data_IF_999875477170
#
_entry.id   IF_999875477170
#
_cell.length_a   1.000
_cell.length_b   1.000
_cell.length_c   1.000
_cell.angle_alpha   90.00
_cell.angle_beta   90.00
_cell.angle_gamma   90.00
#
_symmetry.space_group_name_H-M   'P 1'
#
loop_
_entity.id
_entity.type
_entity.pdbx_description
1 polymer ?
#
# COMPACT_ATOMS: atom_id res chain seq x y z
N UNK A 1 -19.29 8.73 4.90
CA UNK A 1 -19.42 8.16 5.31
C UNK A 1 -18.61 6.95 3.84
N UNK A 2 -17.71 6.88 3.53
CA UNK A 2 -17.02 5.77 2.67
C UNK A 2 -17.08 4.69 2.82
N UNK A 3 -17.87 3.90 2.02
CA UNK A 3 -18.46 2.43 2.41
C UNK A 3 -16.54 1.27 2.17
N UNK A 4 -16.61 1.03 2.88
CA UNK A 4 -14.94 -0.41 3.07
C UNK A 4 -15.47 -1.00 1.70
N UNK A 5 -13.99 -1.50 0.75
CA UNK A 5 -14.27 -1.82 -0.19
C UNK A 5 -14.37 -3.31 0.00
N UNK A 6 -15.24 -3.71 -0.83
CA UNK A 6 -15.50 -5.57 -0.83
C UNK A 6 -14.49 -6.06 -0.99
N UNK A 7 -14.75 -7.11 0.25
CA UNK A 7 -13.74 -8.14 0.43
C UNK A 7 -13.55 -9.29 -1.21
N UNK A 8 -12.77 -9.03 -1.79
CA UNK A 8 -12.41 -9.60 -3.02
C UNK A 8 -11.89 -9.03 -4.50
N UNK A 9 -12.18 -7.48 -4.23
CA UNK A 9 -11.66 -6.98 -5.65
C UNK A 9 -10.16 -6.54 -5.26
N UNK A 10 -9.15 -6.92 -6.62
CA UNK A 10 -7.82 -6.28 -6.63
C UNK A 10 -7.73 -4.97 -7.00
N UNK A 11 -7.30 -4.27 -5.97
CA UNK A 11 -6.97 -2.77 -5.79
C UNK A 11 -5.60 -2.66 -6.62
N UNK A 12 -6.08 -2.20 -8.17
CA UNK A 12 -5.05 -1.94 -8.93
C UNK A 12 -4.14 -0.29 -8.15
N UNK A 13 -3.16 -0.73 -7.80
CA UNK A 13 -2.16 0.55 -8.12
C UNK A 13 -1.63 0.55 -8.69
N UNK A 14 -1.96 2.14 -9.52
CA UNK A 14 -0.98 2.83 -10.23
C UNK A 14 0.60 2.46 -10.38
N UNK A 15 1.18 2.56 -10.92
CA UNK A 15 2.78 2.64 -11.26
C UNK A 15 3.59 3.82 -10.46
N UNK A 16 2.91 4.97 -10.68
CA UNK A 16 3.28 6.06 -9.97
C UNK A 16 2.73 5.76 -8.28
N UNK A 17 1.92 5.10 -7.77
CA UNK A 17 1.80 4.99 -6.10
C UNK A 17 2.79 3.87 -5.94
N UNK A 18 3.09 2.82 -6.87
CA UNK A 18 3.54 1.70 -6.15
C UNK A 18 5.01 2.15 -6.04
N UNK A 19 5.52 3.10 -7.05
CA UNK A 19 6.69 3.79 -6.92
C UNK A 19 6.58 4.69 -5.56
N UNK A 20 6.09 5.27 -5.87
CA UNK A 20 5.68 6.31 -4.38
C UNK A 20 5.60 5.25 -2.75
N UNK A 21 4.89 4.17 -3.21
CA UNK A 21 4.93 3.51 -1.90
C UNK A 21 6.13 2.64 -1.44
N UNK A 22 7.18 2.38 -2.62
CA UNK A 22 8.45 1.86 -2.47
C UNK A 22 9.48 2.99 -1.55
N UNK A 23 9.27 4.26 -2.25
CA UNK A 23 9.87 5.21 -1.56
C UNK A 23 9.54 5.64 -0.09
N UNK A 24 8.21 5.58 0.09
CA UNK A 24 7.97 6.08 1.55
C UNK A 24 8.19 5.00 2.93
N UNK A 25 8.65 3.54 2.18
CA UNK A 25 8.81 2.37 2.94
C UNK A 25 10.57 2.00 3.18
N UNK A 26 11.00 2.74 2.21
CA UNK A 26 12.21 3.10 2.78
C UNK A 26 13.05 4.50 3.03
N UNK A 27 11.80 5.01 3.44
CA UNK A 27 12.41 6.29 4.03
C UNK A 27 12.64 6.19 5.88
N UNK A 28 13.28 6.77 6.56
CA UNK A 28 13.30 7.19 7.87
C UNK A 28 12.62 8.37 8.34
N UNK A 29 11.72 7.98 9.46
CA UNK A 29 11.21 7.21 9.91
C UNK A 29 9.98 5.90 9.82
N UNK A 30 10.91 4.68 9.54
CA UNK A 30 10.39 4.05 8.78
C UNK A 30 8.50 3.38 9.01
N UNK A 31 7.85 4.18 7.97
CA UNK A 31 6.82 3.76 7.54
C UNK A 31 5.83 2.62 7.92
N UNK A 32 4.88 2.05 8.87
CA UNK A 32 4.67 0.95 9.24
C UNK A 32 3.96 0.48 8.00
N UNK A 33 3.63 -0.88 8.04
CA UNK A 33 2.45 -1.54 6.82
C UNK A 33 0.96 -1.17 6.98
N UNK A 34 0.72 -0.74 8.40
CA UNK A 34 -0.54 0.01 8.49
C UNK A 34 -0.23 1.07 8.08
N UNK A 35 0.31 2.08 8.53
CA UNK A 35 0.22 3.03 8.21
C UNK A 35 0.06 3.15 6.27
N UNK A 36 1.51 2.73 5.35
CA UNK A 36 0.64 2.49 3.77
C UNK A 36 -0.36 1.95 3.84
N UNK A 37 -1.09 0.91 4.21
CA UNK A 37 -2.07 0.39 4.05
C UNK A 37 -3.25 1.31 4.00
N UNK A 38 -3.26 2.20 5.15
CA UNK A 38 -4.30 3.49 5.72
C UNK A 38 -4.38 4.24 4.34
N UNK A 39 -3.31 4.10 4.31
CA UNK A 39 -2.66 5.78 2.97
C UNK A 39 -3.03 5.67 1.74
N UNK A 40 -2.43 4.21 1.12
CA UNK A 40 -3.01 3.84 -0.46
C UNK A 40 -4.06 3.04 -0.56
N UNK A 41 -4.90 2.68 1.00
CA UNK A 41 -6.19 1.85 0.43
C UNK A 41 -6.28 0.72 0.12
N UNK A 42 -4.84 0.01 0.55
CA UNK A 42 -4.92 -1.57 0.18
C UNK A 42 -4.22 -2.47 1.51
N UNK A 43 -4.80 -3.78 1.28
CA UNK A 43 -4.32 -4.27 2.05
C UNK A 43 -2.87 -4.71 2.60
N UNK A 44 -2.77 -4.77 3.78
CA UNK A 44 -1.37 -5.15 4.23
C UNK A 44 -0.45 -6.19 3.51
N UNK A 45 -0.94 -7.19 2.74
CA UNK A 45 -0.56 -8.31 2.60
C UNK A 45 0.21 -7.43 0.64
N UNK A 46 -0.99 -7.14 0.12
CA UNK A 46 -0.62 -6.21 -1.27
C UNK A 46 0.80 -5.45 -0.74
N UNK A 47 0.65 -4.65 0.13
CA UNK A 47 1.57 -3.62 0.22
C UNK A 47 2.92 -4.33 0.71
N UNK A 48 3.03 -5.65 1.30
CA UNK A 48 4.07 -6.12 1.76
C UNK A 48 4.67 -7.03 0.09
N UNK A 49 3.84 -7.46 -0.83
CA UNK A 49 3.52 -8.04 -1.47
C UNK A 49 4.42 -7.10 -2.73
N UNK A 50 4.66 -5.75 -2.88
CA UNK A 50 5.00 -4.51 -3.73
C UNK A 50 6.26 -4.26 -2.92
N UNK A 51 6.16 -4.08 -1.92
CA UNK A 51 7.89 -3.88 -1.13
C UNK A 51 8.68 -5.13 -1.08
N UNK A 52 8.41 -6.12 -1.38
CA UNK A 52 9.36 -7.35 -1.60
C UNK A 52 9.88 -7.75 -2.88
N UNK A 53 8.74 -7.17 -3.70
CA UNK A 53 9.00 -8.03 -5.41
C UNK A 53 9.38 -6.71 -6.01
N UNK A 54 10.00 -5.37 -4.97
CA UNK A 54 10.59 -4.22 -5.89
C UNK A 54 11.69 -4.52 -6.47
#
# INVERSE_FOLDING_TARGET
MSEPPSKGMRVELSLQDKIKLIKESEMFPKSTLKMLSEKYEVGKSTIRDIVRKK
#
